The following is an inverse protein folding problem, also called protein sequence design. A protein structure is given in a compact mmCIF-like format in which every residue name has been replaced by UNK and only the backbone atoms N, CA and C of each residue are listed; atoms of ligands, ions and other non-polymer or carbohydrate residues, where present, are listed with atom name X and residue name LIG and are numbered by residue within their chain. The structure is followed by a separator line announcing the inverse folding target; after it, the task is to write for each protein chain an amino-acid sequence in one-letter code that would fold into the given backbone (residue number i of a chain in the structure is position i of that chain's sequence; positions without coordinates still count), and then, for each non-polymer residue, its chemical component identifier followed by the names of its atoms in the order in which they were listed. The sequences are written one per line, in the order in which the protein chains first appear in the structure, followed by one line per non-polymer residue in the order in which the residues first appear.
data_IF_782820616515
#
_entry.id   IF_782820616515
#
_cell.length_a   1.000
_cell.length_b   1.000
_cell.length_c   1.000
_cell.angle_alpha   90.00
_cell.angle_beta   90.00
_cell.angle_gamma   90.00
#
_symmetry.space_group_name_H-M   'P 1'
#
loop_
_entity.id
_entity.type
_entity.pdbx_description
1 polymer ?
#
# COMPACT_ATOMS: atom_id res chain seq x y z
N UNK A 1 -66.28 38.37 36.33
CA UNK A 1 -66.01 38.99 34.53
C UNK A 1 -64.25 39.11 35.07
N UNK A 2 -62.99 38.92 34.17
CA UNK A 2 -61.77 38.84 34.20
C UNK A 2 -61.52 38.38 33.20
N UNK A 3 -61.00 39.05 32.35
CA UNK A 3 -60.16 39.14 31.04
C UNK A 3 -58.94 38.76 30.87
N UNK A 4 -58.36 37.92 30.05
CA UNK A 4 -57.35 37.10 29.86
C UNK A 4 -56.91 37.68 28.60
N UNK A 5 -55.29 38.51 29.04
CA UNK A 5 -54.52 38.61 27.76
C UNK A 5 -53.66 37.07 27.39
N UNK A 6 -53.57 37.23 25.93
CA UNK A 6 -52.40 36.01 25.72
C UNK A 6 -51.72 36.84 24.50
N UNK A 7 -50.39 36.84 25.51
CA UNK A 7 -49.65 37.17 24.62
C UNK A 7 -48.69 36.15 23.46
N UNK A 8 -48.82 36.46 22.41
CA UNK A 8 -48.06 35.51 21.39
C UNK A 8 -46.56 35.84 20.86
N UNK A 9 -45.69 35.10 21.62
CA UNK A 9 -44.14 35.27 21.25
C UNK A 9 -43.74 34.80 19.85
N UNK A 10 -43.87 35.78 18.60
CA UNK A 10 -42.78 34.99 17.44
C UNK A 10 -42.14 34.74 17.32
N UNK A 11 -41.05 33.50 17.92
CA UNK A 11 -39.88 33.21 17.70
C UNK A 11 -39.53 33.27 16.03
N UNK A 12 -38.71 34.26 15.97
CA UNK A 12 -37.74 33.88 14.37
C UNK A 12 -37.09 32.62 14.59
N UNK A 13 -37.07 31.42 13.61
CA UNK A 13 -36.26 30.29 13.99
C UNK A 13 -35.14 30.85 12.39
N UNK A 14 -34.18 31.30 12.61
CA UNK A 14 -33.15 31.89 11.60
C UNK A 14 -32.88 29.95 10.80
N UNK A 15 -33.38 29.90 9.85
CA UNK A 15 -32.56 28.97 9.05
C UNK A 15 -30.92 29.21 8.42
N UNK A 16 -30.20 28.54 8.91
CA UNK A 16 -28.90 28.56 8.27
C UNK A 16 -28.51 27.31 7.36
N UNK A 17 -28.93 28.02 6.03
CA UNK A 17 -28.37 27.11 4.98
C UNK A 17 -27.53 26.52 4.95
N UNK A 18 -27.00 25.69 5.13
CA UNK A 18 -25.47 24.71 5.40
C UNK A 18 -25.78 25.07 3.79
N UNK A 19 -24.80 25.64 2.65
CA UNK A 19 -24.61 25.59 1.12
C UNK A 19 -23.37 23.99 1.31
N UNK A 20 -24.28 22.99 0.77
CA UNK A 20 -23.54 21.81 0.47
C UNK A 20 -22.22 22.05 -0.76
N UNK A 21 -20.83 21.84 -0.40
CA UNK A 21 -20.11 22.14 -1.50
C UNK A 21 -20.90 20.93 -2.86
N UNK A 22 -21.00 21.28 -3.85
CA UNK A 22 -20.91 20.64 -4.88
C UNK A 22 -19.98 19.28 -4.86
N UNK A 23 -20.38 17.84 -4.31
CA UNK A 23 -19.02 17.05 -4.86
C UNK A 23 -18.81 16.69 -5.91
N UNK A 24 -17.19 17.13 -6.44
CA UNK A 24 -16.91 16.80 -7.84
C UNK A 24 -17.69 15.79 -8.04
N UNK A 25 -17.88 15.50 -9.18
CA UNK A 25 -18.29 14.53 -10.32
C UNK A 25 -17.17 14.03 -10.87
N UNK A 26 -17.22 12.70 -10.93
CA UNK A 26 -16.41 11.29 -11.13
C UNK A 26 -16.35 11.98 -12.36
N UNK A 27 -14.28 12.08 -13.18
CA UNK A 27 -14.29 12.30 -14.39
C UNK A 27 -14.53 10.84 -14.98
N UNK A 28 -15.48 10.82 -16.35
CA UNK A 28 -15.84 9.78 -16.68
C UNK A 28 -14.73 9.53 -18.07
N UNK A 29 -13.67 10.34 -18.38
CA UNK A 29 -12.95 9.89 -19.64
C UNK A 29 -11.40 9.20 -18.97
N UNK A 30 -11.46 9.07 -17.69
CA UNK A 30 -10.27 8.45 -16.56
C UNK A 30 -11.01 7.23 -15.93
N UNK A 31 -10.26 6.26 -15.74
CA UNK A 31 -10.62 5.30 -14.44
C UNK A 31 -9.28 4.82 -14.31
N UNK A 32 -9.18 5.35 -12.82
CA UNK A 32 -7.91 4.54 -11.81
C UNK A 32 -8.14 3.54 -11.01
N UNK A 33 -7.87 2.62 -11.40
CA UNK A 33 -7.70 1.11 -11.04
C UNK A 33 -6.67 0.87 -9.90
N UNK A 34 -7.17 1.08 -8.38
CA UNK A 34 -5.85 1.60 -6.97
C UNK A 34 -6.36 0.43 -6.07
N UNK A 35 -5.65 0.79 -5.31
CA UNK A 35 -6.09 0.47 -3.57
C UNK A 35 -6.91 1.26 -3.04
N UNK A 36 -7.39 1.06 -2.01
CA UNK A 36 -8.25 2.14 -1.07
C UNK A 36 -7.17 3.02 -0.34
N UNK A 37 -7.57 4.27 -0.73
CA UNK A 37 -7.55 5.15 0.08
C UNK A 37 -6.03 6.28 -1.01
N UNK A 38 -6.02 5.87 -2.28
CA UNK A 38 -4.96 6.32 -3.11
C UNK A 38 -6.11 7.21 -4.18
N UNK A 39 -7.71 7.35 -3.34
CA UNK A 39 -8.24 7.92 -4.29
C UNK A 39 -8.70 9.75 -3.33
N UNK A 40 -7.79 9.94 -1.90
CA UNK A 40 -7.42 10.95 -1.88
C UNK A 40 -6.84 12.29 -2.55
N UNK A 41 -7.80 13.38 -2.71
CA UNK A 41 -7.61 14.36 -3.81
C UNK A 41 -5.93 15.02 -3.59
N UNK A 42 -5.44 14.64 -2.00
CA UNK A 42 -3.90 15.51 -2.14
C UNK A 42 -3.27 14.78 -3.04
N UNK A 43 -3.53 13.20 -3.23
CA UNK A 43 -2.57 12.66 -4.01
C UNK A 43 -2.56 12.99 -5.76
N UNK A 44 -3.76 13.70 -6.00
CA UNK A 44 -4.07 14.36 -7.63
C UNK A 44 -4.64 15.50 -7.78
N UNK A 45 -4.10 16.39 -6.76
CA UNK A 45 -4.58 17.82 -6.45
C UNK A 45 -3.89 18.66 -7.94
N UNK A 46 -2.95 18.58 -8.63
CA UNK A 46 -2.98 19.42 -9.72
C UNK A 46 -3.55 18.29 -10.82
N UNK A 47 -3.74 17.49 -10.92
CA UNK A 47 -4.68 16.63 -12.13
C UNK A 47 -6.60 17.35 -11.72
N UNK A 48 -6.58 17.26 -10.61
CA UNK A 48 -8.11 18.07 -10.32
C UNK A 48 -8.40 19.40 -10.49
N UNK A 49 -6.67 20.19 -10.33
CA UNK A 49 -6.77 21.94 -10.54
C UNK A 49 -6.47 22.33 -12.54
N UNK A 50 -6.13 21.32 -13.17
CA UNK A 50 -6.29 20.90 -14.48
C UNK A 50 -7.69 20.65 -15.08
N UNK A 51 -7.66 20.16 -14.63
CA UNK A 51 -9.34 19.08 -15.54
C UNK A 51 -10.65 19.40 -14.46
N UNK A 52 -10.51 20.19 -13.50
CA UNK A 52 -11.90 20.72 -12.36
C UNK A 52 -12.52 19.24 -11.88
N UNK A 53 -11.89 18.47 -12.06
CA UNK A 53 -12.92 16.77 -11.57
C UNK A 53 -11.59 16.13 -10.83
N UNK A 54 -11.95 15.33 -10.39
CA UNK A 54 -11.64 13.72 -10.02
C UNK A 54 -11.68 12.54 -10.66
N UNK A 55 -10.77 12.02 -11.38
CA UNK A 55 -10.65 10.75 -11.81
C UNK A 55 -11.74 9.94 -11.28
N UNK A 56 -12.46 9.16 -12.00
CA UNK A 56 -12.84 7.68 -12.03
C UNK A 56 -12.43 6.63 -10.72
N UNK A 57 -12.31 6.06 -9.60
CA UNK A 57 -11.37 4.77 -9.21
C UNK A 57 -12.49 3.63 -9.02
N UNK A 58 -11.93 2.42 -9.02
CA UNK A 58 -12.40 1.39 -9.04
C UNK A 58 -11.00 0.58 -7.79
N UNK A 59 -11.61 -0.22 -7.19
CA UNK A 59 -10.60 -0.82 -5.91
C UNK A 59 -10.10 -2.08 -6.08
N UNK A 60 -9.24 -2.25 -5.21
CA UNK A 60 -8.88 -4.27 -5.19
C UNK A 60 -8.54 -3.72 -3.82
N UNK A 61 -8.18 -5.12 -2.73
CA UNK A 61 -7.39 -5.02 -1.81
C UNK A 61 -6.26 -6.35 -2.01
N UNK A 62 -6.37 -6.56 -3.32
CA UNK A 62 -4.67 -7.74 -3.13
C UNK A 62 -4.76 -8.11 -4.46
N UNK A 63 -3.42 -7.53 -5.40
CA UNK A 63 -3.18 -7.95 -6.69
C UNK A 63 -3.38 -9.20 -7.52
N UNK A 64 -3.52 -9.90 -6.77
CA UNK A 64 -4.23 -11.56 -7.26
C UNK A 64 -6.11 -11.38 -7.64
N UNK A 65 -6.24 -10.53 -6.90
CA UNK A 65 -8.17 -9.65 -7.14
C UNK A 65 -7.66 -8.58 -8.61
N UNK A 66 -6.70 -8.27 -8.52
CA UNK A 66 -6.80 -7.00 -9.27
C UNK A 66 -6.39 -7.96 -10.99
N UNK A 67 -5.55 -8.88 -10.87
CA UNK A 67 -5.31 -9.47 -12.05
C UNK A 67 -6.32 -10.30 -12.64
N UNK A 68 -7.07 -10.99 -11.67
CA UNK A 68 -8.02 -11.35 -12.35
C UNK A 68 -9.18 -10.76 -12.50
N UNK A 69 -9.67 -9.90 -12.11
CA UNK A 69 -10.40 -8.51 -12.47
C UNK A 69 -10.73 -8.31 -13.71
N UNK A 70 -9.30 -8.00 -14.11
CA UNK A 70 -8.49 -7.09 -14.90
C UNK A 70 -8.38 -8.54 -16.23
N UNK A 71 -8.08 -9.53 -15.90
CA UNK A 71 -8.02 -10.64 -17.00
C UNK A 71 -10.15 -11.27 -17.33
N UNK A 72 -10.87 -11.27 -16.48
CA UNK A 72 -12.12 -11.24 -16.74
C UNK A 72 -13.06 -10.18 -17.48
N UNK A 73 -12.16 -9.01 -18.01
CA UNK A 73 -12.39 -7.85 -18.70
C UNK A 73 -12.81 -6.70 -18.15
N UNK A 74 -12.59 -6.45 -16.81
CA UNK A 74 -12.83 -5.15 -16.28
C UNK A 74 -12.32 -4.24 -16.57
N UNK A 75 -12.46 -3.05 -16.94
CA UNK A 75 -11.73 -1.58 -17.90
C UNK A 75 -11.22 -0.53 -17.14
N UNK A 76 -10.08 -0.59 -17.29
CA UNK A 76 -9.87 0.72 -16.47
C UNK A 76 -8.50 1.28 -17.21
N UNK A 77 -7.94 2.53 -17.32
CA UNK A 77 -7.09 3.71 -17.58
C UNK A 77 -5.62 3.26 -17.52
N UNK A 78 -5.61 3.29 -16.28
CA UNK A 78 -4.78 3.23 -14.86
C UNK A 78 -4.73 2.19 -14.06
N UNK A 79 -3.76 1.11 -13.89
CA UNK A 79 -3.97 0.01 -13.10
C UNK A 79 -2.58 0.47 -11.97
N UNK A 80 -2.22 0.34 -10.52
CA UNK A 80 -1.34 0.55 -9.24
C UNK A 80 -0.50 -0.96 -9.21
N UNK A 81 -0.39 -1.47 -9.95
CA UNK A 81 -0.03 -2.87 -9.49
C UNK A 81 1.26 -2.39 -8.43
N UNK A 82 2.40 -3.81 -7.67
CA UNK A 82 3.60 -3.34 -7.43
C UNK A 82 4.55 -4.33 -8.17
N UNK A 83 5.86 -3.93 -7.49
CA UNK A 83 6.58 -4.69 -8.16
C UNK A 83 6.68 -6.29 -8.52
N UNK A 84 6.28 -6.91 -7.57
CA UNK A 84 5.81 -8.43 -7.90
C UNK A 84 5.23 -9.05 -8.66
N UNK A 85 4.27 -7.96 -9.01
CA UNK A 85 2.84 -8.49 -10.03
C UNK A 85 3.31 -7.82 -11.55
N UNK A 86 4.00 -6.73 -11.52
CA UNK A 86 4.17 -5.63 -13.18
C UNK A 86 4.53 -6.84 -14.19
N UNK A 87 5.80 -7.72 -14.18
CA UNK A 87 5.81 -8.60 -15.01
C UNK A 87 4.87 -9.82 -15.37
N UNK A 88 4.20 -10.14 -14.65
CA UNK A 88 2.59 -11.01 -14.85
C UNK A 88 2.19 -10.44 -15.43
N UNK A 89 1.54 -9.19 -15.53
CA UNK A 89 0.36 -8.12 -15.82
C UNK A 89 0.78 -8.36 -17.50
N UNK A 90 2.11 -7.86 -17.66
CA UNK A 90 2.40 -7.47 -19.05
C UNK A 90 2.06 -8.67 -19.71
N UNK A 91 3.25 -9.69 -19.23
CA UNK A 91 3.32 -11.28 -19.82
C UNK A 91 1.67 -11.62 -20.38
N UNK A 92 0.45 -11.78 -19.46
CA UNK A 92 -0.63 -11.25 -19.78
C UNK A 92 -1.64 -10.65 -20.77
N UNK A 93 -0.32 -9.54 -21.06
CA UNK A 93 -0.95 -8.65 -22.18
C UNK A 93 -2.12 -7.42 -21.52
N UNK A 94 -1.66 -7.55 -20.34
CA UNK A 94 -2.62 -6.32 -19.35
C UNK A 94 -1.89 -5.31 -19.52
N UNK A 95 -0.65 -4.49 -19.97
CA UNK A 95 -0.17 -3.22 -19.69
C UNK A 95 0.43 -3.01 -21.31
N UNK A 96 0.16 -1.67 -21.47
CA UNK A 96 0.53 -1.10 -22.74
C UNK A 96 1.75 -0.11 -22.72
N UNK A 97 2.96 -0.22 -23.39
CA UNK A 97 3.82 0.79 -23.15
C UNK A 97 3.92 2.20 -22.70
N UNK A 98 4.60 2.49 -21.71
CA UNK A 98 4.76 3.86 -21.20
C UNK A 98 5.38 4.77 -22.49
N UNK A 99 4.93 6.16 -22.98
CA UNK A 99 6.09 7.30 -23.73
C UNK A 99 6.15 8.26 -22.08
N UNK A 100 7.58 7.76 -22.00
CA UNK A 100 8.07 8.19 -21.03
C UNK A 100 8.38 9.85 -21.18
N UNK A 101 8.57 10.52 -22.23
CA UNK A 101 8.71 11.68 -22.98
C UNK A 101 7.39 12.64 -22.60
N UNK A 102 6.06 11.99 -21.68
CA UNK A 102 5.10 12.55 -21.50
C UNK A 102 5.28 12.67 -20.10
N UNK A 103 6.14 12.39 -19.23
CA UNK A 103 6.25 12.13 -18.12
C UNK A 103 7.86 13.12 -17.88
N UNK A 104 7.44 14.74 -17.37
CA UNK A 104 8.77 15.20 -17.31
C UNK A 104 9.46 14.98 -16.04
N UNK A 105 9.15 14.50 -15.22
CA UNK A 105 10.17 14.07 -13.97
C UNK A 105 10.60 12.62 -13.87
N UNK A 106 10.41 12.20 -15.28
CA UNK A 106 10.91 10.70 -15.58
C UNK A 106 12.60 10.47 -15.08
N UNK A 107 13.20 11.76 -15.09
CA UNK A 107 14.23 11.31 -14.57
C UNK A 107 15.05 11.66 -13.53
N UNK A 108 14.10 12.64 -12.96
CA UNK A 108 13.92 12.68 -11.14
C UNK A 108 13.61 11.68 -10.51
N UNK A 109 12.81 10.41 -11.19
CA UNK A 109 12.97 9.19 -10.33
C UNK A 109 14.42 8.39 -10.22
N UNK A 110 14.00 7.93 -8.38
CA UNK A 110 15.30 6.91 -7.92
C UNK A 110 15.75 5.79 -8.73
N UNK A 111 16.63 6.11 -9.47
CA UNK A 111 17.06 5.07 -10.80
C UNK A 111 17.21 3.26 -10.29
N UNK A 112 17.26 3.28 -8.63
CA UNK A 112 17.23 2.14 -7.96
C UNK A 112 16.24 1.39 -7.95
N UNK A 113 14.34 2.30 -8.29
CA UNK A 113 13.56 1.98 -8.33
C UNK A 113 13.01 1.88 -9.76
N UNK A 114 13.48 3.11 -11.01
CA UNK A 114 12.92 2.79 -11.70
C UNK A 114 13.31 2.14 -12.81
N UNK A 115 14.42 1.63 -12.98
CA UNK A 115 15.44 1.00 -13.62
C UNK A 115 15.64 -0.83 -12.67
N UNK A 116 14.33 -0.99 -12.14
CA UNK A 116 14.33 -2.74 -11.62
C UNK A 116 13.73 -3.50 -12.57
N UNK A 117 13.96 -4.77 -12.40
CA UNK A 117 14.44 -5.87 -13.15
C UNK A 117 12.61 -5.84 -13.51
N UNK A 118 12.14 -6.05 -14.67
CA UNK A 118 11.00 -6.27 -15.09
C UNK A 118 9.88 -5.16 -15.21
N UNK A 119 10.18 -3.62 -15.22
CA UNK A 119 9.66 -2.53 -15.55
C UNK A 119 9.51 -2.04 -17.28
N UNK A 120 10.71 -2.83 -17.21
CA UNK A 120 11.32 -2.65 -18.88
C UNK A 120 11.23 -3.95 -19.83
N UNK A 121 11.13 -3.89 -21.12
CA UNK A 121 10.59 -5.14 -21.77
C UNK A 121 11.25 -4.42 -23.01
N UNK A 122 12.27 -5.20 -24.18
CA UNK A 122 12.51 -4.65 -25.30
C UNK A 122 12.48 -2.90 -25.71
N UNK A 123 13.46 -2.31 -24.52
CA UNK A 123 13.46 -0.89 -24.69
C UNK A 123 12.46 -0.05 -24.35
N UNK A 124 11.10 -0.80 -23.79
CA UNK A 124 10.40 0.23 -23.46
C UNK A 124 9.62 0.05 -22.15
N UNK A 125 9.57 0.81 -21.44
CA UNK A 125 9.11 0.90 -20.32
C UNK A 125 7.03 0.46 -20.30
N UNK A 126 6.98 0.02 -18.79
CA UNK A 126 5.71 -0.43 -18.82
C UNK A 126 5.26 -0.14 -17.50
N UNK A 127 5.73 0.34 -16.53
CA UNK A 127 5.71 1.03 -15.31
C UNK A 127 6.36 1.86 -14.97
N UNK A 128 5.95 3.43 -14.22
CA UNK A 128 6.18 4.26 -13.37
C UNK A 128 6.43 4.08 -11.90
N UNK A 129 7.23 3.55 -11.12
CA UNK A 129 7.22 3.22 -9.73
C UNK A 129 6.80 4.66 -9.21
N UNK A 130 6.00 5.00 -8.15
CA UNK A 130 5.21 6.26 -7.51
C UNK A 130 5.95 6.49 -6.08
N UNK A 131 5.30 5.20 -5.59
CA UNK A 131 5.86 5.07 -4.10
C UNK A 131 6.91 3.93 -3.69
N UNK A 132 6.78 3.85 -2.56
CA UNK A 132 7.26 2.38 -1.56
C UNK A 132 7.52 2.71 0.03
N UNK A 133 7.48 1.37 0.25
CA UNK A 133 7.30 1.40 1.58
C UNK A 133 7.68 0.10 2.18
N UNK A 134 7.66 0.20 3.48
CA UNK A 134 7.81 -1.09 4.14
C UNK A 134 6.66 -2.30 4.63
N UNK A 135 6.86 -3.41 4.37
CA UNK A 135 5.88 -4.37 5.53
C UNK A 135 6.81 -4.40 6.50
N UNK A 136 6.46 -4.72 7.90
CA UNK A 136 7.42 -4.56 9.07
C UNK A 136 6.53 -5.35 10.21
N UNK A 137 7.19 -5.10 11.50
CA UNK A 137 6.42 -5.74 12.55
C UNK A 137 6.15 -4.33 13.06
N UNK A 138 4.73 -4.71 13.67
CA UNK A 138 3.98 -3.50 13.79
C UNK A 138 3.34 -3.91 15.47
N UNK A 139 3.02 -2.91 16.52
CA UNK A 139 3.19 -3.60 17.57
C UNK A 139 2.69 -2.61 18.90
N UNK A 140 1.55 -3.17 19.76
CA UNK A 140 1.22 -2.58 20.80
C UNK A 140 2.18 -2.13 21.81
N UNK A 141 3.10 -0.98 21.71
CA UNK A 141 4.07 -0.77 22.99
C UNK A 141 4.08 -0.81 24.48
N UNK A 142 2.30 -0.61 24.75
CA UNK A 142 1.79 -1.10 26.28
C UNK A 142 1.46 -2.39 26.27
N UNK A 143 1.59 -3.60 25.84
CA UNK A 143 1.00 -4.67 25.71
C UNK A 143 2.44 -5.88 25.24
N UNK A 144 3.05 -5.36 24.31
CA UNK A 144 3.83 -6.41 24.05
C UNK A 144 5.39 -5.76 24.23
N UNK A 145 6.02 -6.84 25.10
CA UNK A 145 7.71 -6.59 25.25
C UNK A 145 8.35 -6.26 24.93
N UNK A 146 9.41 -5.62 25.02
CA UNK A 146 10.19 -5.38 23.72
C UNK A 146 11.37 -6.07 23.41
N UNK A 147 11.91 -7.37 24.11
CA UNK A 147 12.30 -8.63 24.27
C UNK A 147 11.67 -9.30 22.43
N UNK A 148 10.47 -9.16 22.94
CA UNK A 148 9.50 -10.14 21.77
C UNK A 148 9.90 -9.48 20.55
N UNK A 149 10.10 -8.27 20.29
CA UNK A 149 9.48 -7.65 19.32
C UNK A 149 11.20 -7.96 18.51
N UNK A 150 12.17 -8.23 18.75
CA UNK A 150 13.36 -8.32 18.25
C UNK A 150 13.47 -9.47 17.05
N UNK A 151 12.77 -10.38 16.79
CA UNK A 151 13.14 -11.26 15.36
C UNK A 151 11.26 -11.34 15.39
N UNK A 152 11.45 -11.89 13.84
CA UNK A 152 9.74 -12.12 12.91
C UNK A 152 9.48 -13.63 13.46
N UNK A 153 9.88 -14.52 14.76
CA UNK A 153 9.77 -15.43 15.55
C UNK A 153 8.77 -15.07 15.94
N UNK A 154 8.47 -14.33 16.50
CA UNK A 154 7.41 -13.83 17.79
C UNK A 154 6.09 -13.97 16.65
N UNK A 155 6.18 -14.31 15.25
CA UNK A 155 4.94 -13.95 14.33
C UNK A 155 3.91 -15.88 14.92
N UNK A 156 5.46 -16.75 14.80
CA UNK A 156 4.83 -18.35 15.63
C UNK A 156 4.99 -18.71 16.92
N UNK A 157 5.01 -17.51 17.58
CA UNK A 157 5.14 -17.64 19.58
C UNK A 157 4.06 -18.14 19.71
N UNK A 158 3.33 -19.17 20.36
CA UNK A 158 2.63 -19.55 20.76
C UNK A 158 1.45 -18.76 21.53
N UNK A 159 2.61 -17.87 22.67
CA UNK A 159 2.22 -16.97 23.68
C UNK A 159 1.37 -15.81 23.30
N UNK A 160 1.40 -15.62 21.54
CA UNK A 160 0.86 -14.57 20.98
C UNK A 160 -0.79 -15.25 20.37
N UNK A 161 -1.00 -16.73 20.37
CA UNK A 161 -1.90 -17.20 20.35
C UNK A 161 -3.72 -16.43 19.83
N UNK A 162 -4.09 -16.36 18.83
CA UNK A 162 -5.47 -15.08 18.35
C UNK A 162 -4.81 -13.67 19.11
N UNK A 163 -3.29 -13.42 18.66
CA UNK A 163 -3.30 -11.74 18.86
C UNK A 163 -2.36 -11.67 17.71
N UNK A 164 -1.96 -12.04 16.77
CA UNK A 164 -1.54 -12.18 15.71
C UNK A 164 -2.12 -11.66 14.22
N UNK A 165 -1.80 -10.70 13.53
CA UNK A 165 -2.68 -10.43 12.33
C UNK A 165 -1.51 -10.10 10.96
N UNK A 166 -1.91 -10.88 10.43
CA UNK A 166 -1.03 -10.37 8.81
C UNK A 166 -1.74 -10.09 7.30
N UNK A 167 -1.20 -9.55 6.50
CA UNK A 167 -1.77 -9.48 5.80
C UNK A 167 -2.69 -10.78 4.92
N UNK A 168 -4.20 -10.35 4.12
CA UNK A 168 -4.36 -11.38 3.49
C UNK A 168 -3.76 -11.18 1.83
N UNK A 169 -2.63 -11.18 1.75
CA UNK A 169 -1.31 -10.95 0.98
C UNK A 169 -0.78 -12.17 0.80
N UNK A 170 -0.12 -12.67 -0.37
CA UNK A 170 0.33 -13.64 -0.66
C UNK A 170 1.64 -12.97 -0.38
N UNK A 171 2.07 -12.16 -0.69
CA UNK A 171 3.25 -11.58 -1.30
C UNK A 171 3.82 -11.50 0.41
N UNK A 172 3.01 -10.62 0.76
CA UNK A 172 3.26 -10.04 2.57
C UNK A 172 3.51 -11.14 3.34
N UNK A 173 2.46 -12.55 2.66
CA UNK A 173 3.03 -13.73 3.78
C UNK A 173 4.35 -14.18 3.37
N UNK A 174 4.56 -14.10 2.16
CA UNK A 174 5.70 -15.07 1.85
C UNK A 174 6.79 -14.24 2.12
N UNK A 175 6.72 -13.29 2.23
CA UNK A 175 8.02 -12.18 2.56
C UNK A 175 8.25 -12.06 3.74
N UNK A 176 6.96 -12.34 4.63
CA UNK A 176 7.42 -12.25 6.42
C UNK A 176 7.88 -13.74 6.20
N UNK A 177 7.63 -15.00 5.78
CA UNK A 177 8.16 -16.31 6.09
C UNK A 177 9.75 -16.32 5.28
N UNK A 178 10.09 -15.71 4.35
CA UNK A 178 11.22 -16.17 3.65
C UNK A 178 12.10 -15.43 4.50
N UNK A 179 11.90 -13.99 4.82
CA UNK A 179 12.81 -13.24 6.22
C UNK A 179 12.95 -13.87 7.57
N UNK A 180 11.54 -15.00 8.01
CA UNK A 180 11.47 -15.56 9.35
C UNK A 180 12.76 -16.73 9.29
N UNK A 181 12.74 -17.40 7.80
CA UNK A 181 14.00 -18.74 7.44
C UNK A 181 15.05 -18.05 6.87
N UNK A 182 15.56 -16.91 7.46
CA UNK A 182 16.59 -15.94 6.64
C UNK A 182 16.86 -15.54 5.34
N UNK A 183 16.10 -15.92 4.50
CA UNK A 183 16.22 -15.89 3.09
C UNK A 183 15.86 -14.55 2.39
N UNK A 184 16.57 -13.62 2.45
CA UNK A 184 16.58 -12.12 1.67
C UNK A 184 16.04 -12.07 0.25
N UNK A 185 16.94 -12.80 -0.55
CA UNK A 185 16.12 -12.91 -1.86
C UNK A 185 15.48 -14.28 -2.37
N UNK A 186 13.75 -13.94 -2.71
CA UNK A 186 13.30 -14.86 -2.81
C UNK A 186 13.05 -15.51 -4.47
N UNK A 187 13.35 -14.55 -4.98
CA UNK A 187 13.60 -15.14 -6.62
C UNK A 187 13.81 -16.44 -6.56
N UNK A 188 14.89 -17.11 -5.52
CA UNK A 188 15.78 -17.64 -6.09
C UNK A 188 15.04 -19.20 -5.37
N UNK A 189 14.18 -18.58 -4.74
CA UNK A 189 13.38 -19.84 -3.43
C UNK A 189 13.61 -21.14 -4.24
N UNK A 190 14.30 -22.07 -3.55
CA UNK A 190 14.21 -23.57 -3.88
C UNK A 190 12.87 -24.40 -3.10
N UNK A 191 12.86 -25.58 -3.92
CA UNK A 191 11.64 -26.26 -3.25
C UNK A 191 11.44 -26.49 -1.40
N UNK A 192 12.87 -26.71 -1.76
CA UNK A 192 13.16 -27.26 0.30
C UNK A 192 13.05 -25.85 1.15
N UNK A 193 13.30 -24.61 0.69
CA UNK A 193 12.91 -23.18 1.40
C UNK A 193 11.26 -23.13 1.08
N UNK A 194 10.91 -22.99 -0.04
CA UNK A 194 9.59 -23.04 -0.22
C UNK A 194 8.61 -24.15 1.07
N UNK A 195 9.04 -25.14 1.02
CA UNK A 195 8.62 -25.91 1.92
C UNK A 195 8.53 -25.59 3.26
N UNK A 196 9.99 -24.74 4.17
CA UNK A 196 10.22 -24.41 5.29
C UNK A 196 9.35 -23.02 5.19
N UNK A 197 9.48 -22.42 4.69
CA UNK A 197 8.30 -20.78 4.89
C UNK A 197 7.00 -21.33 4.80
N UNK A 198 6.67 -22.30 4.17
CA UNK A 198 5.09 -22.85 4.33
C UNK A 198 4.70 -23.31 5.55
N UNK A 199 6.18 -23.94 6.31
CA UNK A 199 5.66 -24.56 7.47
C UNK A 199 5.61 -23.44 8.76
N UNK A 200 6.35 -22.39 8.64
CA UNK A 200 6.40 -20.97 9.30
C UNK A 200 5.27 -20.45 9.47
N UNK A 201 4.27 -20.57 7.91
CA UNK A 201 3.06 -20.16 7.85
C UNK A 201 1.91 -20.85 8.31
N UNK A 202 2.24 -22.12 8.38
CA UNK A 202 0.83 -22.51 9.57
C UNK A 202 1.53 -22.41 10.94
N UNK A 203 2.82 -22.51 11.68
CA UNK A 203 2.60 -21.69 12.89
C UNK A 203 2.39 -20.74 12.85
N UNK A 204 2.32 -19.66 12.22
CA UNK A 204 1.87 -18.23 12.06
C UNK A 204 0.44 -18.30 11.98
N UNK A 205 -0.43 -18.72 11.32
CA UNK A 205 -1.56 -19.22 11.03
C UNK A 205 -2.77 -19.65 12.58
N UNK A 206 -1.84 -20.81 13.23
CA UNK A 206 -1.94 -21.14 14.33
C UNK A 206 -2.54 -19.84 15.40
N UNK A 207 -1.85 -18.64 15.29
CA UNK A 207 -1.81 -17.61 16.19
C UNK A 207 -2.71 -16.35 15.09
N UNK A 208 -2.73 -16.47 14.48
CA UNK A 208 -3.58 -15.33 13.43
C UNK A 208 -5.17 -15.16 14.27
N UNK A 209 -5.48 -14.12 14.73
CA UNK A 209 -6.60 -13.52 15.02
C UNK A 209 -7.66 -13.21 13.57
N UNK A 210 -6.65 -12.40 12.92
CA UNK A 210 -7.33 -12.22 11.49
C UNK A 210 -6.42 -11.89 10.47
N UNK A 211 -6.79 -11.90 9.54
CA UNK A 211 -6.37 -11.73 8.16
C UNK A 211 -6.94 -10.35 7.37
N UNK A 212 -6.16 -9.06 7.70
CA UNK A 212 -6.33 -7.64 7.44
C UNK A 212 -6.14 -7.16 5.58
N UNK A 213 -7.21 -6.80 5.74
CA UNK A 213 -7.34 -6.37 3.74
C UNK A 213 -7.55 -4.96 3.84
N UNK A 214 -7.23 -4.46 4.85
CA UNK A 214 -7.01 -2.55 4.53
C UNK A 214 -6.11 -2.09 5.79
N UNK A 215 -5.55 -0.93 6.06
CA UNK A 215 -4.96 -0.47 7.14
C UNK A 215 -6.09 -0.23 8.07
N UNK A 216 -7.38 0.48 7.54
CA UNK A 216 -8.52 1.11 8.61
C UNK A 216 -9.02 -0.12 9.28
N UNK A 217 -9.30 -1.17 8.48
CA UNK A 217 -9.65 -2.63 9.42
C UNK A 217 -8.89 -3.09 10.55
N UNK A 218 -7.53 -3.31 9.89
CA UNK A 218 -5.95 -3.54 10.64
C UNK A 218 -6.16 -2.38 11.96
N UNK A 219 -5.98 -1.15 12.02
CA UNK A 219 -6.05 -0.42 12.72
C UNK A 219 -7.65 -0.09 14.12
N UNK A 220 -8.56 -0.64 13.38
CA UNK A 220 -9.61 -1.14 14.29
C UNK A 220 -9.31 -2.44 15.37
N UNK A 221 -8.71 -3.61 14.99
CA UNK A 221 -8.54 -4.59 15.50
C UNK A 221 -7.35 -4.79 16.30
N UNK A 222 -6.17 -3.63 16.37
CA UNK A 222 -4.93 -3.46 16.96
C UNK A 222 -5.47 -2.28 18.57
N UNK A 223 -6.34 -0.97 17.86
CA UNK A 223 -6.50 -0.17 19.03
C UNK A 223 -7.75 -0.75 19.51
N UNK A 224 -8.70 -2.01 19.90
CA UNK A 224 -9.10 -2.25 20.35
C UNK A 224 -8.26 -3.97 21.23
N UNK A 225 -6.99 -4.15 20.79
CA UNK A 225 -5.92 -4.99 21.61
C UNK A 225 -6.51 -6.30 21.61
N UNK A 226 -7.48 -6.67 20.37
CA UNK A 226 -7.54 -7.93 19.72
C UNK A 226 -6.17 -8.38 18.94
N UNK A 227 -5.46 -7.48 18.50
CA UNK A 227 -4.79 -7.74 17.79
C UNK A 227 -3.08 -7.42 18.62
N UNK A 228 -2.25 -7.58 19.01
CA UNK A 228 -1.17 -7.21 19.49
C UNK A 228 -0.03 -7.06 18.72
N UNK A 229 0.49 -7.89 17.98
CA UNK A 229 1.10 -7.61 16.75
C UNK A 229 0.66 -8.08 15.39
N UNK A 230 1.64 -7.16 14.61
CA UNK A 230 0.69 -7.41 13.30
C UNK A 230 2.39 -7.40 12.21
N UNK A 231 2.10 -8.13 10.75
CA UNK A 231 2.79 -7.97 9.71
C UNK A 231 2.13 -6.56 8.93
N UNK A 232 2.53 -5.43 9.31
CA UNK A 232 1.57 -4.38 8.35
C UNK A 232 2.56 -3.13 7.62
N UNK A 233 2.27 -2.60 6.92
CA UNK A 233 2.40 -0.89 6.21
C UNK A 233 2.53 -0.22 7.10
N UNK A 234 3.76 0.79 7.19
CA UNK A 234 4.32 1.74 7.62
C UNK A 234 3.03 2.99 7.78
N UNK A 235 1.87 3.10 7.08
CA UNK A 235 1.00 3.78 7.12
C UNK A 235 0.40 3.35 8.42
N UNK A 236 0.33 2.36 8.77
CA UNK A 236 -0.97 2.16 10.32
C UNK A 236 0.10 2.43 11.25
N UNK A 237 1.09 2.42 11.76
CA UNK A 237 1.21 3.19 13.21
C UNK A 237 1.81 4.79 12.55
N UNK A 238 2.00 5.01 11.78
CA UNK A 238 1.78 6.28 11.56
C UNK A 238 0.37 6.99 11.79
N UNK A 239 -0.72 6.66 11.02
CA UNK A 239 -1.74 7.29 11.42
C UNK A 239 -2.42 6.77 12.81
N UNK A 240 -2.49 5.60 13.31
CA UNK A 240 -2.59 5.37 14.79
C UNK A 240 -1.97 6.10 15.80
N UNK A 241 -0.56 6.44 15.87
CA UNK A 241 0.18 7.23 16.08
C UNK A 241 -0.28 8.55 16.25
N UNK A 242 -0.70 9.35 15.44
CA UNK A 242 -1.54 10.74 14.93
C UNK A 242 -2.86 10.67 15.72
N UNK A 243 -3.25 9.52 15.98
CA UNK A 243 -4.45 9.45 16.53
C UNK A 243 -4.64 9.21 18.26
N UNK A 244 -3.44 9.01 18.79
CA UNK A 244 -2.86 8.85 20.09
C UNK A 244 -2.92 7.23 21.01
N UNK A 245 -2.48 6.73 19.69
CA UNK A 245 -2.71 5.10 19.93
C UNK A 245 -0.84 4.86 20.28
N UNK A 246 -0.75 3.89 21.65
CA UNK A 246 0.06 3.34 21.98
C UNK A 246 1.05 2.14 20.81
N UNK A 247 1.41 2.48 19.79
CA UNK A 247 1.50 1.08 18.79
C UNK A 247 3.02 1.89 17.83
N UNK A 248 3.99 0.98 17.78
CA UNK A 248 4.91 1.30 16.82
C UNK A 248 5.44 0.31 16.03
N UNK A 249 6.32 0.17 14.93
CA UNK A 249 6.75 -0.25 13.97
C UNK A 249 8.08 -0.79 14.10
N UNK A 250 8.82 -1.63 14.87
CA UNK A 250 10.05 -2.54 14.42
C UNK A 250 10.53 -2.49 13.39
N UNK A 251 11.33 -1.64 12.90
CA UNK A 251 12.58 -1.87 11.46
C UNK A 251 13.91 -2.85 11.53
N UNK A 252 13.65 -2.63 12.86
CA UNK A 252 15.62 -3.78 12.98
C UNK A 252 15.20 -4.82 13.73
N UNK A 253 14.49 -5.87 13.34
CA UNK A 253 14.27 -7.13 13.58
C UNK A 253 15.34 -7.76 13.07
N UNK A 254 15.80 -8.88 13.44
CA UNK A 254 17.15 -9.68 13.83
C UNK A 254 16.96 -9.94 12.19
N UNK A 255 16.18 -10.44 11.45
CA UNK A 255 15.79 -11.45 10.21
C UNK A 255 15.97 -9.67 8.99
N UNK A 256 15.05 -8.73 9.29
CA UNK A 256 14.81 -7.75 8.66
C UNK A 256 13.36 -7.17 8.42
N UNK A 257 13.00 -6.65 7.29
CA UNK A 257 12.20 -5.93 6.92
C UNK A 257 11.52 -6.73 5.45
N UNK A 258 10.04 -6.31 4.79
CA UNK A 258 9.89 -6.90 3.53
C UNK A 258 9.93 -5.16 2.73
N UNK A 259 10.31 -4.51 1.85
CA UNK A 259 10.18 -3.40 1.10
C UNK A 259 9.34 -3.97 -0.32
N UNK A 260 8.40 -3.01 -0.40
CA UNK A 260 7.59 -3.28 -2.21
C UNK A 260 7.63 -1.38 -2.79
N UNK A 261 7.58 -2.00 -3.69
CA UNK A 261 7.32 -0.68 -4.83
C UNK A 261 6.32 -0.73 -5.61
N UNK A 262 5.07 0.25 -5.85
CA UNK A 262 4.08 0.53 -6.77
C UNK A 262 4.16 1.28 -7.17
N UNK A 263 3.05 1.47 -8.05
CA UNK A 263 3.54 2.43 -9.22
C UNK A 263 2.09 2.31 -10.82
N UNK A 264 2.58 3.59 -11.40
CA UNK A 264 1.14 3.30 -12.50
C UNK A 264 1.48 2.64 -13.72
N UNK A 265 0.53 1.50 -14.02
CA UNK A 265 0.97 1.00 -15.50
C UNK A 265 -0.35 1.49 -16.50
N UNK A 266 -0.35 2.27 -17.59
CA UNK A 266 -1.35 2.26 -18.23
C UNK A 266 -1.81 0.68 -19.04
N UNK A 267 -3.30 0.49 -18.99
CA UNK A 267 -3.84 -0.45 -18.84
C UNK A 267 -4.55 -1.09 -20.51
N UNK A 268 -4.20 -1.86 -21.09
CA UNK A 268 -4.47 -1.70 -22.10
C UNK A 268 -6.13 -2.18 -22.73
N UNK A 269 -7.02 -2.29 -21.42
CA UNK A 269 -8.47 -2.26 -21.41
C UNK A 269 -9.20 -1.02 -21.22
N UNK A 270 -8.59 0.58 -21.56
CA UNK A 270 -8.25 1.26 -21.31
C UNK A 270 -9.29 2.27 -22.25
N UNK A 271 -10.32 2.31 -21.71
CA UNK A 271 -11.46 2.90 -23.20
C UNK A 271 -11.60 4.91 -22.61
N UNK A 272 -10.41 4.91 -21.75
CA UNK A 272 -10.70 7.18 -21.78
C UNK A 272 -9.70 7.41 -22.38
N UNK A 273 -9.35 8.57 -21.43
CA UNK A 273 -8.47 9.82 -22.40
C UNK A 273 -6.95 9.60 -21.97
N UNK A 274 -6.04 9.34 -22.56
CA UNK A 274 -5.01 8.84 -22.48
C UNK A 274 -4.28 9.64 -22.13
N UNK A 275 -4.12 10.97 -23.02
CA UNK A 275 -3.66 12.29 -22.23
C UNK A 275 -3.84 12.31 -20.13
N UNK A 276 -5.25 12.08 -20.10
CA UNK A 276 -5.90 12.25 -18.67
C UNK A 276 -4.61 11.09 -17.80
N UNK A 277 -4.62 10.13 -18.43
CA UNK A 277 -3.82 9.20 -17.62
C UNK A 277 -2.39 9.43 -17.23
N UNK A 278 -1.63 10.04 -18.41
CA UNK A 278 -0.83 10.94 -17.77
C UNK A 278 -0.53 12.03 -17.05
N UNK A 279 -1.59 12.86 -17.09
CA UNK A 279 -1.69 13.83 -16.21
C UNK A 279 -1.62 13.49 -14.44
N UNK A 280 -2.38 12.39 -14.75
CA UNK A 280 -2.90 11.76 -13.49
C UNK A 280 -1.54 11.28 -12.81
N UNK A 281 -0.62 10.76 -13.98
CA UNK A 281 0.78 9.94 -13.29
C UNK A 281 1.72 11.36 -13.25
N UNK A 282 1.66 12.62 -13.70
CA UNK A 282 2.25 13.46 -13.57
C UNK A 282 1.96 14.21 -12.19
N UNK A 283 0.62 14.53 -12.23
CA UNK A 283 0.09 15.16 -10.40
C UNK A 283 0.47 14.11 -9.57
N UNK A 284 0.48 13.02 -9.24
CA UNK A 284 1.13 12.15 -8.55
C UNK A 284 2.79 11.90 -8.30
N UNK A 285 3.56 12.74 -9.35
CA UNK A 285 4.70 12.95 -9.53
C UNK A 285 5.64 14.04 -8.97
N UNK A 286 4.31 15.18 -8.41
CA UNK A 286 4.87 16.57 -7.67
C UNK A 286 5.39 16.77 -6.24
N UNK A 287 6.10 17.26 -6.29
CA UNK A 287 6.70 17.86 -4.87
C UNK A 287 5.57 17.89 -3.66
N UNK A 288 4.20 18.64 -3.81
CA UNK A 288 3.40 18.57 -2.74
C UNK A 288 2.91 17.26 -2.61
N UNK A 289 2.74 16.09 -3.32
CA UNK A 289 2.29 14.72 -3.31
C UNK A 289 3.39 13.97 -2.49
N UNK A 290 4.90 13.98 -3.13
CA UNK A 290 5.70 13.17 -2.60
C UNK A 290 5.92 13.62 -1.15
N UNK A 291 5.37 15.05 -0.39
CA UNK A 291 5.43 15.45 1.26
C UNK A 291 4.11 14.80 1.59
N UNK A 292 3.33 14.85 1.05
CA UNK A 292 1.89 14.71 1.49
C UNK A 292 2.10 12.73 1.87
N UNK A 293 2.45 12.31 1.01
CA UNK A 293 3.08 10.90 0.86
C UNK A 293 3.61 10.50 1.79
N UNK A 294 4.93 11.01 2.39
CA UNK A 294 6.12 10.78 3.56
C UNK A 294 5.41 11.39 4.47
N UNK A 295 4.45 12.35 4.84
CA UNK A 295 4.18 12.83 6.38
C UNK A 295 3.14 12.34 6.84
N UNK A 296 2.35 12.29 5.71
CA UNK A 296 1.07 11.59 6.14
C UNK A 296 0.88 10.10 6.10
N UNK A 297 1.28 9.42 5.34
CA UNK A 297 1.49 8.09 5.09
C UNK A 297 2.60 7.51 5.45
N UNK A 298 3.76 7.74 5.76
CA UNK A 298 5.06 7.31 6.28
C UNK A 298 5.51 6.45 5.01
N UNK A 299 5.07 6.69 3.65
CA UNK A 299 6.07 6.32 2.59
C UNK A 299 6.78 6.71 2.09
N UNK A 300 7.70 6.41 1.07
CA UNK A 300 8.29 6.79 0.65
C UNK A 300 8.19 6.91 -0.96
N UNK A 301 8.74 7.96 -1.56
CA UNK A 301 7.86 8.55 -3.06
C UNK A 301 9.22 8.48 -3.70
N UNK A 302 9.21 7.76 -5.30
CA UNK A 302 10.06 7.54 -5.78
C UNK A 302 10.46 8.97 -6.81
N UNK A 303 10.26 9.81 -6.82
CA UNK A 303 11.00 11.28 -7.22
C UNK A 303 11.71 11.80 -6.27
N UNK A 304 13.10 11.36 -6.58
CA UNK A 304 14.00 11.84 -5.30
C UNK A 304 14.85 13.32 -5.14
N UNK A 305 14.22 13.98 -6.50
CA UNK A 305 14.12 15.77 -6.22
C UNK A 305 13.20 16.19 -5.37
N UNK A 306 11.94 15.35 -5.20
CA UNK A 306 10.84 15.73 -4.17
C UNK A 306 11.45 15.59 -3.27
N UNK A 307 11.86 13.82 -2.89
CA UNK A 307 12.29 13.37 -1.59
C UNK A 307 13.27 14.56 -0.93
N UNK A 308 14.14 15.17 -1.62
CA UNK A 308 14.96 15.67 -1.53
C UNK A 308 14.70 16.78 -0.77
N UNK A 309 14.14 17.77 -0.98
CA UNK A 309 13.25 18.56 -0.55
C UNK A 309 12.05 18.45 1.22
N UNK A 310 12.25 17.07 1.55
CA UNK A 310 11.02 16.87 2.39
C UNK A 310 12.38 17.10 3.53
N UNK A 311 11.61 17.35 4.92
CA UNK A 311 12.36 17.89 6.13
C UNK A 311 13.06 16.38 6.66
N UNK A 312 14.13 16.13 6.50
CA UNK A 312 15.28 15.33 7.22
C UNK A 312 15.38 14.77 8.09
N UNK A 313 13.94 15.23 9.48
CA UNK A 313 13.79 14.94 10.30
C UNK A 313 12.28 14.17 10.21
N UNK A 314 11.51 14.32 9.31
CA UNK A 314 10.72 13.51 8.73
C UNK A 314 11.32 12.35 8.21
N UNK A 315 11.87 12.38 7.10
CA UNK A 315 13.10 11.18 6.92
C UNK A 315 13.36 10.22 7.63
N UNK A 316 14.34 10.73 8.69
CA UNK A 316 14.58 9.74 9.38
C UNK A 316 13.82 9.50 10.52
N UNK A 317 12.63 9.43 11.08
CA UNK A 317 11.23 8.92 11.42
C UNK A 317 10.99 7.97 10.97
N UNK A 318 11.19 7.86 10.18
CA UNK A 318 10.80 6.68 8.61
C UNK A 318 12.03 5.52 8.44
N UNK A 319 12.97 6.27 8.75
CA UNK A 319 14.09 5.19 8.63
C UNK A 319 14.89 5.29 7.11
N UNK A 320 14.49 6.75 6.64
CA UNK A 320 14.87 7.30 5.33
C UNK A 320 15.81 7.59 5.11
N UNK A 321 16.98 8.23 6.04
CA UNK A 321 17.85 9.13 6.23
C UNK A 321 19.03 7.93 5.72
N UNK A 322 18.72 6.83 5.79
CA UNK A 322 20.28 6.12 5.50
C UNK A 322 19.54 4.60 4.53
N UNK A 323 19.52 5.58 2.95
CA UNK A 323 19.00 4.20 2.14
C UNK A 323 19.94 2.81 2.32
N UNK A 324 21.07 2.82 1.97
CA UNK A 324 22.23 1.99 2.23
C UNK A 324 22.16 0.96 3.12
N UNK A 325 21.99 1.43 4.15
CA UNK A 325 21.35 0.72 5.62
C UNK A 325 20.14 -0.74 5.12
N UNK A 326 19.73 0.85 4.94
CA UNK A 326 17.95 0.55 4.45
C UNK A 326 17.92 -1.00 3.35
N UNK A 327 18.98 -0.73 2.92
CA UNK A 327 19.09 -1.50 1.39
C UNK A 327 19.43 -2.85 1.48
N UNK A 328 20.50 -2.92 2.58
CA UNK A 328 20.97 -4.41 3.35
C UNK A 328 20.28 -4.92 4.13
N UNK A 329 19.36 -4.00 5.01
CA UNK A 329 18.74 -4.67 6.00
C UNK A 329 17.02 -5.41 5.47
N UNK A 330 16.77 -5.10 4.26
CA UNK A 330 15.01 -5.85 3.42
C UNK A 330 15.03 -6.62 2.59
N UNK A 331 14.04 -7.49 2.41
CA UNK A 331 13.82 -7.91 1.38
C UNK A 331 12.99 -7.37 0.58
N UNK A 332 13.37 -7.05 -0.64
CA UNK A 332 12.95 -6.72 -2.15
C UNK A 332 11.72 -7.71 -2.57
N UNK A 333 10.65 -6.84 -2.64
CA UNK A 333 9.23 -7.51 -3.81
C UNK A 333 9.25 -7.71 -5.13
N UNK A 334 10.56 -8.42 -5.00
CA UNK A 334 11.08 -8.57 -6.70
C UNK A 334 10.48 -9.43 -7.40
N UNK A 335 9.95 -9.08 -8.72
CA UNK A 335 8.92 -10.33 -9.48
C UNK A 335 9.87 -11.82 -9.50
N UNK A 336 8.60 -12.70 -9.14
CA UNK A 336 9.36 -14.15 -8.69
C UNK A 336 8.59 -14.90 -9.88
N UNK A 337 9.50 -15.92 -10.56
CA UNK A 337 8.80 -16.65 -11.22
C UNK A 337 7.61 -17.59 -11.21
N UNK A 338 6.78 -16.98 -12.70
CA UNK A 338 5.39 -17.41 -11.99
C UNK A 338 4.81 -18.49 -11.64
N UNK A 339 5.60 -19.88 -12.12
CA UNK A 339 4.87 -21.31 -11.48
C UNK A 339 5.38 -20.73 -10.10
N UNK A 340 6.21 -20.46 -9.23
CA UNK A 340 6.52 -20.00 -7.95
C UNK A 340 5.32 -19.76 -7.35
N UNK A 341 4.96 -18.24 -7.92
CA UNK A 341 3.74 -17.29 -7.57
C UNK A 341 2.77 -18.08 -7.18
N UNK A 342 2.26 -18.85 -8.63
CA UNK A 342 0.98 -19.76 -8.39
C UNK A 342 1.09 -21.00 -7.32
N UNK A 343 2.67 -21.27 -6.61
CA UNK A 343 2.55 -22.32 -5.51
C UNK A 343 2.13 -21.58 -4.44
N UNK A 344 2.76 -20.60 -4.67
CA UNK A 344 2.89 -19.36 -3.47
C UNK A 344 1.11 -19.24 -3.05
N UNK A 345 0.21 -19.14 -3.91
CA UNK A 345 -0.99 -18.84 -3.74
C UNK A 345 -1.62 -19.58 -3.55
N UNK A 346 -1.37 -21.21 -4.14
CA UNK A 346 -2.32 -22.40 -3.70
C UNK A 346 -1.73 -22.98 -2.34
N UNK A 347 -0.62 -22.57 -1.86
CA UNK A 347 -0.23 -22.84 -0.34
C UNK A 347 -1.20 -22.02 0.47
N UNK A 348 -1.20 -20.71 0.29
CA UNK A 348 -1.54 -19.74 0.81
C UNK A 348 -3.00 -20.02 1.63
N UNK A 349 -3.78 -20.62 0.38
CA UNK A 349 -5.09 -20.63 0.52
C UNK A 349 -5.55 -22.24 1.82
N UNK A 350 -4.54 -22.97 1.26
CA UNK A 350 -4.81 -24.09 2.16
C UNK A 350 -4.22 -23.72 3.74
N UNK A 351 -3.68 -22.98 3.89
CA UNK A 351 -2.45 -22.66 5.20
C UNK A 351 -3.90 -21.88 6.08
N UNK A 352 -4.61 -20.94 4.98
CA UNK A 352 -5.85 -20.15 5.56
C UNK A 352 -6.76 -21.01 6.01
N UNK A 353 -7.15 -22.00 5.28
CA UNK A 353 -7.82 -23.07 6.04
C UNK A 353 -7.64 -24.36 6.70
N UNK A 354 -6.70 -23.76 7.54
CA UNK A 354 -6.25 -24.91 8.33
C UNK A 354 -5.29 -26.19 7.58
N UNK A 355 -4.91 -26.41 6.91
CA UNK A 355 -3.97 -27.25 5.86
C UNK A 355 -2.54 -27.22 6.16
#
# INVERSE_FOLDING_TARGET
MTTRFISSLLGGGALLALAAAPAAAADPEITVFDWAGYEDPAFHAAFTEKHNDSPTFAFFGDEEEAFQKLRAGFKADLGHPCSQSVVKWREAGLLKPLDTSRIPAWDDLNPGLRDMPGFSHEGKAYFVPIDWGNTALVYRTDLVPAEDIRSLQVFADPRYQGKISIGDSVDDAYALASLAIGLRDWTKMTDAQFAEASDFLRKVHENVRVYWQDGASLAQVIASGEVTVAWAWNETPVTMQAEGHPVDMNRDTQEGLSTWVCGYSLLTGGEGNEQKAYDYINAFLEDRTADYLVTSWGYGHSNQTAMSKIDPEALASMGYDNLEAFRANTLWQAPIPTALREKMIAEFEKIKAGF
#
